data_IF_306170093798
#
_entry.id   IF_306170093798
#
_cell.length_a   1.000
_cell.length_b   1.000
_cell.length_c   1.000
_cell.angle_alpha   90.00
_cell.angle_beta   90.00
_cell.angle_gamma   90.00
#
_symmetry.space_group_name_H-M   'P 1'
#
loop_
_entity.id
_entity.type
_entity.pdbx_description
1 polymer ?
#
# COMPACT_ATOMS: atom_id res chain seq x y z
N UNK A 1 29.47 -43.01 2.20
CA UNK A 1 30.00 -42.45 2.78
C UNK A 1 31.06 -41.41 1.88
N UNK A 2 30.50 -40.23 1.87
CA UNK A 2 31.99 -39.03 1.84
C UNK A 2 32.52 -38.53 -0.09
N UNK A 3 32.83 -37.51 -0.26
CA UNK A 3 32.53 -36.46 0.22
C UNK A 3 32.55 -35.37 -0.91
N UNK A 4 32.24 -33.93 -0.29
CA UNK A 4 31.57 -32.94 -0.82
C UNK A 4 32.93 -32.35 -1.44
N UNK A 5 32.90 -31.22 -2.67
CA UNK A 5 33.70 -30.21 -3.25
C UNK A 5 32.55 -28.78 -3.24
N UNK A 6 32.59 -27.98 -2.21
CA UNK A 6 32.22 -27.40 -2.43
C UNK A 6 33.40 -25.37 -2.97
N UNK A 7 33.10 -24.75 -4.11
CA UNK A 7 33.28 -23.71 -4.21
C UNK A 7 32.66 -22.64 -4.18
N UNK A 8 33.47 -21.98 -3.31
CA UNK A 8 32.63 -20.54 -2.67
C UNK A 8 33.38 -19.28 -3.03
N UNK A 9 32.72 -18.44 -3.42
CA UNK A 9 33.10 -17.07 -4.49
C UNK A 9 33.39 -16.28 -3.77
N UNK A 10 34.59 -15.91 -3.13
CA UNK A 10 34.58 -14.67 -2.33
C UNK A 10 34.30 -13.32 -3.07
N UNK A 11 33.62 -12.78 -2.14
CA UNK A 11 33.22 -10.67 -2.41
C UNK A 11 34.19 -10.35 -1.21
N UNK A 12 34.72 -9.12 -1.78
CA UNK A 12 35.52 -8.72 -0.72
C UNK A 12 34.81 -7.26 0.09
N UNK A 13 34.92 -7.93 1.56
CA UNK A 13 34.53 -6.50 2.46
C UNK A 13 34.89 -5.21 2.26
N UNK A 14 33.92 -4.05 3.05
CA UNK A 14 34.79 -2.76 2.77
C UNK A 14 36.13 -2.51 4.25
N UNK A 15 36.62 -1.75 3.68
CA UNK A 15 38.41 -1.17 4.24
C UNK A 15 37.79 -0.75 5.66
N UNK A 16 38.39 -1.67 6.31
CA UNK A 16 38.62 -0.66 7.98
C UNK A 16 38.95 0.46 8.05
N UNK A 17 38.63 1.54 9.44
CA UNK A 17 39.05 2.69 9.14
C UNK A 17 40.37 2.78 10.15
N UNK A 18 41.60 3.64 9.93
CA UNK A 18 43.04 3.77 10.08
C UNK A 18 42.82 4.15 12.01
N UNK A 19 43.55 3.31 12.30
CA UNK A 19 44.19 3.57 13.83
C UNK A 19 45.32 4.54 13.80
N UNK A 20 45.03 5.55 14.81
CA UNK A 20 45.91 6.65 15.11
C UNK A 20 47.30 6.09 15.89
N UNK A 21 48.17 7.25 15.37
CA UNK A 21 49.23 7.61 16.42
C UNK A 21 49.98 8.81 16.28
N UNK A 22 49.90 9.08 17.62
CA UNK A 22 50.60 10.22 18.14
C UNK A 22 50.97 11.12 17.60
N UNK A 23 50.73 12.47 18.23
CA UNK A 23 51.51 13.78 18.15
C UNK A 23 50.64 15.29 18.57
N UNK A 24 51.26 15.40 19.62
CA UNK A 24 51.32 17.05 20.19
C UNK A 24 50.08 17.84 20.18
N UNK A 25 49.34 18.55 20.93
CA UNK A 25 49.16 19.78 21.55
C UNK A 25 50.16 20.33 22.14
N UNK A 26 49.95 21.79 22.15
CA UNK A 26 49.47 22.53 23.16
C UNK A 26 48.65 23.67 22.33
N UNK A 27 47.27 24.48 22.86
CA UNK A 27 47.64 25.33 24.27
C UNK A 27 45.74 25.61 24.72
N UNK A 28 46.03 26.20 26.18
CA UNK A 28 44.68 26.19 27.26
C UNK A 28 43.44 26.83 26.00
N UNK A 29 42.48 26.93 26.81
CA UNK A 29 41.75 27.84 27.84
C UNK A 29 40.80 27.06 28.57
N UNK A 30 40.41 26.44 30.09
CA UNK A 30 39.88 27.06 31.44
C UNK A 30 38.36 27.09 30.86
N UNK A 31 37.44 26.82 31.40
CA UNK A 31 37.26 26.90 33.19
C UNK A 31 35.94 25.91 33.59
N UNK A 32 36.40 25.50 34.80
CA UNK A 32 35.36 24.64 36.04
C UNK A 32 33.62 24.61 35.31
N UNK A 33 33.19 23.40 35.73
CA UNK A 33 32.98 22.77 37.02
C UNK A 33 31.37 22.96 37.42
N UNK A 34 30.71 22.03 37.99
CA UNK A 34 30.60 20.96 38.90
C UNK A 34 29.72 20.15 38.74
N UNK A 35 29.71 18.82 38.85
CA UNK A 35 29.08 17.48 39.42
C UNK A 35 28.09 17.51 40.58
N UNK A 36 26.93 16.80 40.60
CA UNK A 36 26.20 16.59 41.22
C UNK A 36 25.24 14.82 41.15
N UNK A 37 25.51 14.21 41.33
CA UNK A 37 24.71 12.75 41.36
C UNK A 37 23.51 12.35 41.60
N UNK A 38 22.89 11.00 40.85
CA UNK A 38 21.97 10.58 40.82
C UNK A 38 21.69 10.33 42.06
N UNK A 39 20.18 10.56 42.48
CA UNK A 39 19.42 8.88 43.42
C UNK A 39 18.31 8.96 42.90
N UNK A 40 17.98 7.51 43.05
CA UNK A 40 16.96 6.69 42.92
C UNK A 40 15.95 6.54 44.12
N UNK A 41 14.81 6.32 44.23
CA UNK A 41 13.87 5.07 44.75
C UNK A 41 12.30 5.54 44.35
N UNK A 42 11.63 4.61 44.57
CA UNK A 42 10.35 3.67 44.30
C UNK A 42 9.35 4.13 45.18
N UNK A 43 8.48 3.82 45.13
CA UNK A 43 6.72 3.11 45.25
C UNK A 43 6.29 4.23 46.66
N UNK A 44 5.32 4.63 46.43
CA UNK A 44 4.02 3.98 46.57
C UNK A 44 2.68 4.54 46.52
N UNK A 45 1.67 3.54 45.94
CA UNK A 45 -0.05 3.94 45.58
C UNK A 45 -0.70 4.24 46.39
N UNK A 46 -1.54 5.42 46.36
CA UNK A 46 -2.71 5.57 47.17
C UNK A 46 -3.57 6.38 46.14
N UNK A 47 -4.97 6.07 46.45
CA UNK A 47 -6.03 6.18 45.03
C UNK A 47 -6.89 7.28 46.53
N UNK A 48 -7.39 8.38 45.97
CA UNK A 48 -8.63 9.15 46.43
C UNK A 48 -9.46 10.12 45.84
N UNK A 49 -10.16 9.37 45.05
CA UNK A 49 -11.68 10.07 44.14
C UNK A 49 -12.04 11.07 44.68
N UNK A 50 -12.23 12.60 43.89
CA UNK A 50 -13.41 13.68 43.67
C UNK A 50 -13.57 14.11 43.06
N UNK A 51 -15.03 14.09 42.58
CA UNK A 51 -15.61 14.96 41.57
C UNK A 51 -15.88 16.85 42.23
N UNK A 52 -15.76 17.46 40.78
CA UNK A 52 -15.93 18.84 41.22
C UNK A 52 -17.10 19.52 40.08
N UNK A 53 -18.42 19.83 40.29
CA UNK A 53 -18.84 20.71 39.27
C UNK A 53 -18.96 22.15 40.03
N UNK A 54 -18.29 22.84 38.99
CA UNK A 54 -18.33 24.38 38.80
C UNK A 54 -19.37 25.26 39.52
N UNK A 55 -18.99 26.15 39.96
CA UNK A 55 -19.63 27.84 40.00
C UNK A 55 -18.39 28.31 40.05
N UNK A 56 -19.19 29.89 39.42
CA UNK A 56 -18.76 31.47 39.21
C UNK A 56 -18.62 32.17 40.49
N UNK A 57 -18.08 33.24 40.89
CA UNK A 57 -18.20 34.60 41.55
C UNK A 57 -18.52 35.55 41.27
N UNK A 58 -19.86 36.59 41.95
CA UNK A 58 -20.20 37.74 41.52
C UNK A 58 -19.57 38.69 42.35
N UNK A 59 -20.07 40.21 41.82
CA UNK A 59 -19.07 41.55 42.24
C UNK A 59 -19.43 41.54 43.25
N UNK A 60 -18.78 42.78 44.14
CA UNK A 60 -19.31 43.68 44.56
C UNK A 60 -17.68 45.14 44.57
N UNK A 61 -17.88 46.36 44.38
CA UNK A 61 -18.38 47.58 44.53
C UNK A 61 -17.91 48.41 45.17
N UNK A 62 -17.06 49.51 45.10
CA UNK A 62 -17.08 50.99 45.71
C UNK A 62 -16.04 51.25 45.89
N UNK A 63 -15.51 53.20 45.32
CA UNK A 63 -14.46 53.58 45.71
C UNK A 63 -14.14 54.83 44.47
N UNK A 64 -14.59 56.33 45.03
CA UNK A 64 -15.01 57.56 44.05
C UNK A 64 -13.75 57.98 44.03
N UNK A 65 -14.19 59.38 43.32
CA UNK A 65 -12.74 60.56 43.50
C UNK A 65 -11.72 60.35 42.81
N UNK A 66 -11.25 61.87 41.74
CA UNK A 66 -11.66 63.40 41.38
C UNK A 66 -11.11 63.98 40.61
N UNK A 67 -11.81 65.28 40.19
CA UNK A 67 -11.19 66.23 39.50
C UNK A 67 -10.72 66.36 38.36
N UNK A 68 -11.02 66.72 37.10
CA UNK A 68 -10.72 68.12 36.49
C UNK A 68 -11.20 68.78 35.44
N UNK A 69 -11.71 69.67 35.02
CA UNK A 69 -12.52 70.99 34.50
C UNK A 69 -12.03 70.33 32.80
N UNK A 70 -12.29 70.60 31.70
CA UNK A 70 -12.07 71.40 30.89
C UNK A 70 -13.28 70.86 29.57
N UNK A 71 -13.86 72.30 28.85
CA UNK A 71 -14.80 72.54 27.49
C UNK A 71 -14.13 72.06 26.62
N UNK A 72 -14.66 71.54 25.34
CA UNK A 72 -14.47 71.79 24.21
C UNK A 72 -15.57 70.90 23.41
N UNK A 73 -15.82 71.60 22.35
CA UNK A 73 -17.19 71.00 21.30
C UNK A 73 -16.76 69.97 20.81
N UNK A 74 -17.91 69.60 20.00
CA UNK A 74 -18.38 68.78 18.87
C UNK A 74 -19.79 67.82 18.82
N UNK A 75 -19.84 67.78 17.91
CA UNK A 75 -21.14 67.02 17.65
C UNK A 75 -21.79 65.39 17.54
N UNK A 76 -22.96 64.88 17.56
CA UNK A 76 -23.34 63.72 17.90
C UNK A 76 -22.81 62.93 16.85
N UNK A 77 -22.49 61.79 17.09
CA UNK A 77 -21.92 60.87 16.51
C UNK A 77 -22.57 58.96 16.74
N UNK A 78 -23.25 58.70 15.96
CA UNK A 78 -24.18 56.97 15.60
C UNK A 78 -23.64 55.96 16.85
N UNK A 79 -24.76 55.56 16.95
CA UNK A 79 -25.90 54.44 17.66
C UNK A 79 -24.28 53.34 17.33
N UNK A 80 -24.34 52.59 18.26
CA UNK A 80 -23.40 51.48 18.00
C UNK A 80 -24.08 50.33 17.72
N UNK A 81 -23.27 49.50 16.76
CA UNK A 81 -23.96 47.91 16.28
C UNK A 81 -23.90 46.75 16.99
N UNK A 82 -25.14 45.82 16.75
CA UNK A 82 -26.15 45.13 17.63
C UNK A 82 -25.00 43.78 16.65
N UNK A 83 -24.81 42.79 17.77
CA UNK A 83 -23.66 41.71 17.71
C UNK A 83 -24.19 40.77 17.11
N UNK A 84 -23.72 39.81 16.33
CA UNK A 84 -24.11 38.78 15.31
C UNK A 84 -24.49 37.89 16.55
N UNK A 85 -24.35 37.63 17.26
CA UNK A 85 -24.69 36.57 18.43
C UNK A 85 -26.19 35.92 18.23
N UNK A 86 -27.44 36.72 18.10
CA UNK A 86 -28.59 37.13 18.42
C UNK A 86 -30.01 36.53 17.39
N UNK A 87 -29.11 35.85 15.98
CA UNK A 87 -29.33 35.68 15.22
C UNK A 87 -29.18 34.34 14.61
N UNK A 88 -28.47 33.45 15.44
CA UNK A 88 -29.09 31.85 15.46
C UNK A 88 -29.96 31.30 15.47
N UNK A 89 -31.13 30.38 14.13
CA UNK A 89 -31.62 29.36 13.94
C UNK A 89 -31.75 28.79 15.64
N UNK A 90 -32.73 28.18 15.83
CA UNK A 90 -33.38 27.24 16.57
C UNK A 90 -32.88 26.20 16.33
N UNK A 91 -31.98 25.67 16.51
CA UNK A 91 -30.74 24.31 16.13
C UNK A 91 -31.69 22.86 16.89
N UNK A 92 -32.73 23.44 18.27
CA UNK A 92 -33.77 22.44 19.52
C UNK A 92 -33.87 21.24 18.01
N UNK A 93 -34.99 22.33 17.07
CA UNK A 93 -36.25 21.34 15.98
C UNK A 93 -34.87 20.45 15.15
N UNK A 94 -33.59 20.74 14.95
CA UNK A 94 -32.99 19.96 14.18
C UNK A 94 -31.96 18.10 15.00
N UNK A 95 -31.93 19.09 16.20
CA UNK A 95 -31.67 17.81 17.12
C UNK A 95 -32.81 17.32 17.35
N UNK A 96 -34.21 17.70 17.75
CA UNK A 96 -35.40 16.50 18.35
C UNK A 96 -35.32 16.26 17.22
N UNK A 97 -35.36 16.48 15.84
CA UNK A 97 -36.02 15.69 14.46
C UNK A 97 -35.40 14.12 14.52
N UNK A 98 -33.74 14.69 14.43
CA UNK A 98 -32.83 13.73 14.46
C UNK A 98 -32.87 12.78 15.40
N UNK A 99 -32.72 13.22 16.68
CA UNK A 99 -33.15 11.98 18.23
C UNK A 99 -34.26 11.11 17.38
N UNK A 100 -35.48 11.54 16.92
CA UNK A 100 -36.68 11.36 17.07
C UNK A 100 -36.60 9.93 15.95
N UNK A 101 -35.63 10.22 14.51
CA UNK A 101 -35.08 9.67 13.42
C UNK A 101 -34.68 8.20 14.03
N UNK A 102 -33.65 8.70 15.21
CA UNK A 102 -32.37 7.27 15.84
C UNK A 102 -33.64 6.65 16.86
N UNK A 103 -34.79 7.11 17.50
CA UNK A 103 -35.17 6.65 18.27
C UNK A 103 -36.51 5.29 17.43
N UNK A 104 -36.85 6.15 16.58
CA UNK A 104 -37.57 5.15 15.38
C UNK A 104 -36.97 3.98 14.51
N UNK A 105 -35.89 4.27 14.11
CA UNK A 105 -35.31 3.00 13.88
C UNK A 105 -34.82 2.53 14.20
N UNK A 106 -34.37 2.67 16.24
CA UNK A 106 -34.20 1.67 17.03
C UNK A 106 -35.29 1.05 17.52
N UNK A 107 -36.39 1.52 17.32
CA UNK A 107 -38.04 0.47 17.23
C UNK A 107 -37.69 -0.23 16.10
N UNK A 108 -37.22 -0.06 15.01
CA UNK A 108 -37.53 -0.56 13.57
C UNK A 108 -36.79 -1.47 13.94
N UNK A 109 -35.70 -1.81 14.40
CA UNK A 109 -34.84 -2.60 14.74
C UNK A 109 -34.86 -3.97 15.39
N UNK A 110 -35.40 -3.51 17.04
CA UNK A 110 -35.95 -4.19 17.95
C UNK A 110 -36.98 -5.45 17.37
N UNK A 111 -37.83 -4.61 16.13
CA UNK A 111 -39.04 -5.99 15.63
C UNK A 111 -38.75 -6.65 14.67
N UNK A 112 -37.48 -6.76 14.45
CA UNK A 112 -36.32 -7.41 13.17
C UNK A 112 -35.95 -8.70 13.23
N UNK A 113 -36.79 -9.55 13.92
CA UNK A 113 -36.58 -11.29 13.93
C UNK A 113 -36.10 -11.52 12.67
N UNK A 114 -35.00 -10.77 12.26
CA UNK A 114 -34.30 -11.98 11.19
C UNK A 114 -33.30 -12.74 11.36
N UNK A 115 -33.66 -13.80 11.05
CA UNK A 115 -33.29 -15.08 11.03
C UNK A 115 -32.86 -15.33 9.79
N UNK A 116 -31.44 -15.28 9.68
CA UNK A 116 -30.70 -15.62 8.28
C UNK A 116 -31.26 -17.17 8.02
N UNK A 117 -31.77 -16.84 6.28
CA UNK A 117 -31.90 -18.28 5.61
C UNK A 117 -30.58 -18.67 5.07
N UNK A 118 -29.68 -18.98 4.97
CA UNK A 118 -28.33 -19.67 5.05
C UNK A 118 -27.13 -18.46 5.45
N UNK A 119 -25.92 -18.79 6.20
CA UNK A 119 -25.24 -17.95 6.84
C UNK A 119 -24.40 -17.53 5.32
N UNK A 120 -23.86 -18.54 4.34
CA UNK A 120 -23.00 -18.37 3.74
C UNK A 120 -23.05 -17.32 2.54
N UNK A 121 -24.64 -17.06 2.41
CA UNK A 121 -24.91 -15.89 1.41
C UNK A 121 -24.47 -14.68 1.72
N UNK A 122 -24.55 -14.49 3.45
CA UNK A 122 -24.53 -12.93 4.09
C UNK A 122 -23.36 -13.02 4.09
N UNK A 123 -22.22 -13.84 4.18
CA UNK A 123 -20.65 -13.73 4.50
C UNK A 123 -19.97 -12.90 2.94
N UNK A 124 -21.00 -13.76 2.13
CA UNK A 124 -20.43 -13.20 0.60
C UNK A 124 -21.13 -12.06 0.04
N UNK A 125 -22.40 -11.25 0.83
CA UNK A 125 -22.68 -10.02 0.77
C UNK A 125 -21.75 -8.92 1.47
N UNK A 126 -21.14 -9.01 2.21
CA UNK A 126 -20.52 -7.92 3.59
C UNK A 126 -19.15 -7.93 2.89
N UNK A 127 -18.49 -8.93 1.92
CA UNK A 127 -17.19 -8.62 1.37
C UNK A 127 -16.21 -9.54 2.08
N UNK A 128 -17.00 -10.39 2.99
CA UNK A 128 -16.44 -11.22 3.82
C UNK A 128 -15.52 -12.22 3.04
N UNK A 129 -14.09 -12.65 2.94
CA UNK A 129 -13.27 -13.47 2.10
C UNK A 129 -14.19 -14.85 2.63
N UNK A 130 -13.79 -15.83 2.54
CA UNK A 130 -14.17 -17.02 2.49
C UNK A 130 -12.74 -18.03 2.11
N UNK A 131 -12.63 -19.07 3.02
CA UNK A 131 -11.66 -20.60 2.39
C UNK A 131 -12.66 -21.26 1.36
N UNK A 132 -11.85 -21.90 0.55
CA UNK A 132 -12.60 -22.82 -0.32
C UNK A 132 -11.38 -23.91 -0.80
N UNK A 133 -11.92 -25.00 -1.76
CA UNK A 133 -10.67 -25.73 -2.06
C UNK A 133 -10.84 -26.19 -0.92
N UNK A 134 -11.00 -27.21 -0.27
CA UNK A 134 -10.19 -28.07 1.22
C UNK A 134 -9.80 -27.13 1.71
N UNK A 135 -9.84 -25.91 2.20
CA UNK A 135 -8.80 -24.80 2.88
C UNK A 135 -7.70 -24.38 2.43
N UNK A 136 -7.28 -24.50 1.14
CA UNK A 136 -5.99 -23.93 0.51
C UNK A 136 -6.28 -22.97 -0.25
N UNK A 137 -7.80 -22.13 -0.55
CA UNK A 137 -7.82 -21.10 -1.62
C UNK A 137 -8.20 -20.07 -0.54
N UNK A 138 -8.49 -18.91 -0.96
CA UNK A 138 -9.44 -17.78 -0.20
C UNK A 138 -9.76 -17.46 -1.54
N UNK A 139 -11.13 -16.62 -0.97
CA UNK A 139 -11.66 -16.16 -2.12
C UNK A 139 -12.35 -14.89 -1.45
N UNK A 140 -12.78 -13.68 -2.52
CA UNK A 140 -13.24 -12.59 -1.65
C UNK A 140 -13.57 -11.77 -2.64
N UNK A 141 -14.95 -10.99 -2.84
CA UNK A 141 -15.39 -10.48 -4.08
C UNK A 141 -15.05 -8.79 -3.20
N UNK A 142 -15.06 -7.69 -4.32
CA UNK A 142 -14.65 -6.65 -4.79
C UNK A 142 -15.50 -5.87 -5.61
N UNK A 143 -16.60 -5.27 -5.42
CA UNK A 143 -16.81 -4.20 -6.29
C UNK A 143 -16.41 -2.74 -6.97
N UNK A 144 -15.70 -2.69 -7.67
CA UNK A 144 -14.83 -1.82 -8.57
C UNK A 144 -15.89 -0.52 -8.24
N UNK A 145 -14.90 0.29 -7.45
CA UNK A 145 -15.04 1.71 -6.69
C UNK A 145 -15.29 2.92 -7.75
N UNK A 146 -16.15 4.14 -7.69
CA UNK A 146 -16.10 5.09 -8.50
C UNK A 146 -14.67 5.90 -8.88
N UNK A 147 -13.84 5.44 -7.41
CA UNK A 147 -12.19 6.30 -7.82
C UNK A 147 -11.33 5.29 -7.93
N UNK A 148 -11.94 3.89 -8.35
CA UNK A 148 -10.82 3.01 -8.90
C UNK A 148 -10.47 2.35 -10.19
N UNK A 149 -11.58 3.45 -11.13
CA UNK A 149 -11.29 4.12 -12.68
C UNK A 149 -10.27 4.85 -12.96
N UNK A 150 -9.97 4.38 -14.03
CA UNK A 150 -9.18 5.64 -15.07
C UNK A 150 -10.10 6.67 -15.82
N UNK A 151 -9.33 7.80 -16.76
CA UNK A 151 -10.57 8.39 -17.71
C UNK A 151 -10.99 7.44 -18.71
N UNK A 152 -10.84 6.45 -19.25
CA UNK A 152 -11.18 5.53 -19.98
C UNK A 152 -12.55 4.50 -19.41
N UNK A 153 -12.54 5.08 -17.99
CA UNK A 153 -13.79 3.86 -17.48
C UNK A 153 -13.85 3.01 -16.61
N UNK A 154 -12.50 1.92 -16.85
CA UNK A 154 -11.85 1.02 -16.60
C UNK A 154 -11.29 1.21 -15.31
N UNK A 155 -11.01 -0.03 -14.23
CA UNK A 155 -10.22 -0.03 -13.46
C UNK A 155 -8.74 0.12 -13.51
N UNK A 156 -7.96 0.73 -13.08
CA UNK A 156 -6.67 1.00 -13.43
C UNK A 156 -5.71 -0.90 -13.06
N UNK A 157 -4.64 -1.00 -13.51
CA UNK A 157 -4.10 -1.95 -13.06
C UNK A 157 -3.83 -1.56 -11.58
N UNK A 158 -3.12 -0.54 -11.00
CA UNK A 158 -2.98 -0.15 -9.62
C UNK A 158 -4.33 -0.62 -8.74
N UNK A 159 -5.43 -1.04 -9.37
CA UNK A 159 -6.41 -1.33 -8.70
C UNK A 159 -6.74 -2.85 -8.35
N UNK A 160 -6.22 -3.34 -9.36
CA UNK A 160 -6.20 -4.96 -9.40
C UNK A 160 -5.28 -5.41 -8.61
N UNK A 161 -4.45 -4.89 -8.58
CA UNK A 161 -2.68 -5.27 -8.24
C UNK A 161 -3.03 -4.98 -6.24
N UNK A 162 -3.80 -3.78 -6.07
CA UNK A 162 -4.43 -3.39 -4.48
C UNK A 162 -5.03 -4.69 -4.03
N UNK A 163 -6.33 -5.07 -4.85
CA UNK A 163 -7.13 -6.71 -4.39
C UNK A 163 -6.04 -7.63 -4.60
N UNK A 164 -5.56 -7.59 -5.31
CA UNK A 164 -4.66 -9.01 -5.15
C UNK A 164 -3.40 -8.62 -3.86
N UNK A 165 -3.13 -7.82 -3.39
CA UNK A 165 -1.97 -7.59 -2.11
C UNK A 165 -3.37 -7.66 -0.81
N UNK A 166 -4.93 -7.38 -1.06
CA UNK A 166 -5.32 -7.49 0.37
C UNK A 166 -5.89 -9.18 0.25
N UNK A 167 -6.02 -9.51 -0.53
CA UNK A 167 -6.40 -10.36 -0.69
C UNK A 167 -5.26 -11.69 -0.25
N UNK A 168 -4.16 -11.54 -0.32
CA UNK A 168 -3.20 -12.07 0.10
C UNK A 168 -2.94 -11.77 1.91
N UNK A 169 -2.99 -10.72 2.04
CA UNK A 169 -3.40 -10.50 3.77
C UNK A 169 -4.22 -11.32 4.39
N UNK A 170 -5.59 -11.18 3.61
CA UNK A 170 -6.32 -11.52 4.40
C UNK A 170 -7.08 -13.17 4.06
N UNK A 171 -6.09 -13.56 3.13
CA UNK A 171 -5.90 -15.29 2.96
C UNK A 171 -5.05 -15.63 4.69
N UNK A 172 -3.81 -14.69 4.36
CA UNK A 172 -3.17 -15.53 5.91
C UNK A 172 -3.45 -14.98 7.28
N UNK A 173 -4.54 -13.96 7.35
CA UNK A 173 -5.30 -13.53 8.39
C UNK A 173 -6.08 -14.75 8.95
N UNK A 174 -6.68 -15.16 8.00
CA UNK A 174 -8.13 -15.74 8.39
C UNK A 174 -7.59 -17.71 8.18
N UNK A 175 -6.79 -17.95 7.98
CA UNK A 175 -5.73 -18.88 8.20
C UNK A 175 -5.13 -19.26 9.55
N UNK A 176 -4.67 -18.32 10.07
CA UNK A 176 -4.56 -18.43 11.41
C UNK A 176 -2.68 -17.86 11.37
N UNK A 177 -2.14 -17.46 10.33
CA UNK A 177 -0.79 -17.57 9.94
C UNK A 177 -0.47 -15.98 10.13
N UNK A 178 -1.36 -15.22 10.20
CA UNK A 178 -0.69 -13.51 10.83
C UNK A 178 -0.10 -13.64 12.45
N UNK A 179 1.54 -13.70 12.28
CA UNK A 179 1.77 -13.18 13.43
C UNK A 179 1.45 -11.62 13.78
N UNK A 180 3.30 -11.13 14.33
CA UNK A 180 2.77 -9.74 14.48
C UNK A 180 3.02 -8.61 13.85
N UNK A 181 2.69 -8.74 12.46
CA UNK A 181 2.93 -7.81 11.18
C UNK A 181 1.73 -8.36 10.22
N UNK A 182 2.44 -7.46 8.96
CA UNK A 182 1.66 -7.38 7.70
C UNK A 182 2.70 -9.47 6.98
N UNK A 183 1.52 -10.41 7.29
CA UNK A 183 2.15 -11.85 6.27
C UNK A 183 2.84 -12.59 6.42
N UNK A 184 3.51 -12.11 8.23
CA UNK A 184 4.57 -13.02 8.49
C UNK A 184 4.12 -13.90 9.74
N UNK A 185 4.78 -15.49 9.74
CA UNK A 185 3.81 -16.62 10.95
C UNK A 185 4.53 -16.31 11.86
N UNK A 186 3.92 -16.99 13.33
CA UNK A 186 4.77 -16.77 14.08
C UNK A 186 5.71 -17.46 14.41
N UNK A 187 6.38 -18.22 13.66
CA UNK A 187 7.48 -18.68 13.30
C UNK A 187 8.16 -17.82 12.62
N UNK A 188 8.27 -16.84 11.53
CA UNK A 188 9.08 -16.13 11.19
C UNK A 188 9.48 -14.87 12.00
N UNK A 189 8.34 -14.32 12.50
CA UNK A 189 8.44 -13.33 13.70
C UNK A 189 9.75 -13.97 14.86
N UNK A 190 9.30 -14.91 15.51
CA UNK A 190 10.52 -15.32 16.19
C UNK A 190 12.18 -15.07 15.51
N UNK A 191 12.36 -15.30 14.77
CA UNK A 191 13.56 -15.61 13.94
C UNK A 191 13.85 -14.04 13.09
N UNK A 192 13.23 -13.00 13.29
CA UNK A 192 13.11 -12.23 12.54
C UNK A 192 13.11 -12.22 11.20
N UNK A 193 12.33 -13.21 10.63
CA UNK A 193 12.19 -13.20 9.28
C UNK A 193 10.84 -12.73 8.50
N UNK A 194 10.90 -12.16 7.36
CA UNK A 194 9.96 -12.20 6.12
C UNK A 194 10.22 -11.94 4.83
N UNK A 195 8.53 -12.15 4.61
CA UNK A 195 8.90 -12.23 2.57
C UNK A 195 9.15 -10.74 2.37
N UNK A 196 9.96 -11.18 1.36
CA UNK A 196 10.16 -10.52 0.58
C UNK A 196 9.50 -10.94 -1.06
N UNK A 197 8.97 -10.02 -1.74
CA UNK A 197 8.32 -10.40 -3.33
C UNK A 197 9.33 -10.39 -4.04
N UNK A 198 9.88 -11.18 -4.77
CA UNK A 198 11.45 -11.19 -6.01
C UNK A 198 10.71 -10.86 -7.39
N UNK A 199 9.72 -11.01 -7.61
CA UNK A 199 9.11 -11.28 -9.24
C UNK A 199 7.65 -11.01 -8.77
N UNK A 200 7.07 -10.50 -10.01
CA UNK A 200 5.38 -10.65 -10.53
C UNK A 200 5.21 -10.53 -11.54
N UNK A 201 4.21 -11.78 -11.79
CA UNK A 201 3.61 -11.38 -13.41
C UNK A 201 2.19 -11.67 -13.28
N UNK A 202 1.57 -10.90 -13.88
CA UNK A 202 0.03 -10.50 -14.14
C UNK A 202 -0.24 -10.62 -15.86
N UNK A 203 -1.62 -11.11 -16.13
CA UNK A 203 -2.04 -11.32 -17.36
C UNK A 203 -3.35 -10.83 -17.47
N UNK A 204 -3.43 -9.36 -17.99
CA UNK A 204 -4.97 -8.52 -17.69
C UNK A 204 -5.91 -9.49 -19.51
N UNK A 205 -6.93 -10.30 -18.96
CA UNK A 205 -7.47 -10.34 -20.12
C UNK A 205 -8.64 -9.28 -20.59
N UNK A 206 -9.35 -8.53 -19.66
CA UNK A 206 -10.43 -7.44 -19.54
C UNK A 206 -9.96 -6.86 -18.15
N UNK A 207 -9.97 -5.20 -18.15
CA UNK A 207 -10.79 -4.54 -17.40
C UNK A 207 -11.63 -4.22 -16.97
N UNK A 208 -12.06 -4.46 -15.62
CA UNK A 208 -13.82 -4.01 -15.03
C UNK A 208 -14.32 -2.76 -15.38
N UNK A 209 -15.14 -2.39 -15.10
CA UNK A 209 -15.89 -1.10 -15.25
C UNK A 209 -16.27 -0.59 -13.81
N UNK A 210 -16.72 0.45 -13.23
CA UNK A 210 -17.19 1.18 -12.26
C UNK A 210 -18.74 0.20 -12.28
N UNK A 211 -19.10 -0.35 -10.97
CA UNK A 211 -20.08 -1.06 -10.56
C UNK A 211 -19.90 -2.63 -10.76
N UNK A 212 -18.93 -3.14 -11.40
CA UNK A 212 -18.93 -4.47 -11.49
C UNK A 212 -18.37 -4.78 -10.01
N UNK A 213 -18.71 -6.12 -9.89
CA UNK A 213 -18.12 -7.27 -8.98
C UNK A 213 -17.37 -8.06 -9.75
N UNK A 214 -15.57 -8.18 -8.99
CA UNK A 214 -14.96 -8.97 -9.39
C UNK A 214 -14.92 -10.29 -8.25
N UNK A 215 -14.99 -11.10 -8.43
CA UNK A 215 -14.57 -12.61 -7.53
C UNK A 215 -12.98 -12.58 -7.97
N UNK A 216 -12.20 -12.93 -6.34
CA UNK A 216 -10.26 -12.60 -6.33
C UNK A 216 -10.42 -14.03 -5.42
N UNK A 217 -10.00 -15.06 -5.99
CA UNK A 217 -9.72 -16.25 -5.37
C UNK A 217 -7.46 -16.49 -5.72
N UNK A 218 -7.27 -16.36 -4.42
CA UNK A 218 -5.69 -17.00 -4.07
C UNK A 218 -5.25 -17.89 -3.08
N UNK A 219 -4.29 -18.43 -3.61
CA UNK A 219 -3.98 -19.66 -2.84
C UNK A 219 -2.46 -19.32 -3.14
N UNK A 220 -1.70 -20.06 -2.42
CA UNK A 220 -0.10 -20.32 -2.19
C UNK A 220 0.79 -21.97 -2.46
N UNK A 221 1.53 -21.85 -2.74
CA UNK A 221 1.96 -23.21 -3.23
C UNK A 221 3.84 -23.11 -2.95
N UNK A 222 4.47 -24.73 -3.57
CA UNK A 222 6.23 -24.20 -3.66
C UNK A 222 6.15 -23.45 -4.56
N UNK A 223 7.78 -23.06 -4.34
CA UNK A 223 8.56 -22.29 -5.42
C UNK A 223 10.17 -22.91 -5.11
N UNK A 224 10.55 -23.64 -5.91
CA UNK A 224 11.96 -24.42 -5.86
C UNK A 224 11.98 -25.01 -4.28
N UNK A 225 12.79 -25.02 -3.69
CA UNK A 225 13.62 -25.22 -2.52
C UNK A 225 13.45 -24.60 -1.06
N UNK A 226 13.35 -23.14 -1.27
CA UNK A 226 13.60 -22.13 -0.51
C UNK A 226 12.82 -20.88 -0.86
N UNK A 227 11.69 -20.86 -1.84
CA UNK A 227 10.96 -19.81 -2.15
C UNK A 227 9.18 -20.39 -1.97
N UNK A 228 8.34 -19.27 -1.90
CA UNK A 228 6.82 -19.80 -1.72
C UNK A 228 6.35 -18.92 -2.88
N UNK A 229 5.20 -19.48 -3.95
CA UNK A 229 4.57 -18.55 -5.02
C UNK A 229 3.10 -18.27 -4.66
N UNK A 230 2.86 -17.27 -4.62
CA UNK A 230 1.45 -17.13 -4.58
C UNK A 230 0.18 -16.95 -5.63
N UNK A 231 -0.27 -17.16 -6.36
CA UNK A 231 -1.13 -16.82 -7.41
C UNK A 231 -2.66 -16.40 -6.99
N UNK A 232 -2.82 -16.18 -8.18
CA UNK A 232 -4.18 -15.61 -8.14
C UNK A 232 -4.93 -15.24 -9.39
N UNK A 233 -6.68 -15.74 -9.34
CA UNK A 233 -7.43 -15.88 -10.56
C UNK A 233 -8.41 -14.62 -10.38
N UNK A 234 -8.37 -13.41 -10.62
CA UNK A 234 -10.07 -12.60 -10.85
C UNK A 234 -10.96 -12.93 -11.88
N UNK A 235 -12.00 -12.69 -11.33
CA UNK A 235 -12.88 -13.02 -12.60
C UNK A 235 -14.24 -12.16 -12.38
N UNK A 236 -14.90 -12.27 -13.03
CA UNK A 236 -16.51 -11.13 -13.12
C UNK A 236 -16.90 -12.37 -12.30
N UNK A 237 -17.62 -11.64 -11.62
CA UNK A 237 -18.88 -12.54 -10.41
C UNK A 237 -20.06 -12.45 -11.42
N UNK A 238 -20.38 -12.06 -12.41
CA UNK A 238 -21.67 -12.55 -13.37
C UNK A 238 -21.62 -12.89 -14.11
N UNK A 239 -20.19 -12.86 -15.04
CA UNK A 239 -20.42 -13.46 -16.32
C UNK A 239 -19.32 -14.90 -16.16
N UNK A 240 -18.68 -14.53 -14.87
CA UNK A 240 -17.81 -15.62 -14.48
C UNK A 240 -16.47 -15.55 -15.34
N UNK A 241 -16.31 -14.89 -16.60
CA UNK A 241 -15.06 -14.26 -17.45
C UNK A 241 -13.87 -14.16 -16.53
N UNK A 242 -13.04 -14.74 -16.69
CA UNK A 242 -11.49 -14.05 -16.47
C UNK A 242 -10.90 -12.73 -16.69
N UNK A 243 -10.94 -11.98 -15.81
CA UNK A 243 -10.39 -10.60 -15.36
C UNK A 243 -8.84 -10.86 -15.41
N UNK A 244 -8.13 -11.42 -14.43
CA UNK A 244 -6.80 -11.41 -14.71
C UNK A 244 -6.22 -12.44 -14.15
N UNK A 245 -5.10 -13.27 -14.39
CA UNK A 245 -4.84 -14.02 -13.67
C UNK A 245 -3.09 -13.25 -13.30
N UNK A 246 -2.30 -13.80 -11.92
CA UNK A 246 -1.17 -13.52 -11.44
C UNK A 246 -1.01 -14.47 -11.04
N UNK A 247 0.77 -14.53 -10.46
CA UNK A 247 1.75 -15.38 -10.09
C UNK A 247 2.90 -14.52 -8.76
N UNK A 248 2.68 -14.84 -7.93
CA UNK A 248 4.39 -13.55 -7.26
C UNK A 248 5.68 -14.95 -6.59
N UNK A 249 6.58 -14.73 -6.87
CA UNK A 249 7.82 -15.32 -6.16
C UNK A 249 7.72 -14.75 -4.95
N UNK A 250 8.03 -15.18 -3.89
CA UNK A 250 8.51 -14.97 -2.56
C UNK A 250 9.56 -15.72 -2.28
N UNK A 251 10.75 -14.60 -1.59
CA UNK A 251 11.78 -15.31 -1.18
C UNK A 251 12.07 -14.78 0.85
N UNK A 252 12.35 -15.72 2.05
CA UNK A 252 13.11 -14.98 2.77
C UNK A 252 13.67 -13.93 3.31
N UNK A 253 13.89 -12.92 4.23
CA UNK A 253 14.81 -12.35 4.30
C UNK A 253 14.68 -11.90 5.88
N UNK A 254 16.19 -12.02 6.25
CA UNK A 254 16.32 -11.48 7.46
C UNK A 254 16.00 -10.11 7.91
N UNK A 255 15.14 -9.68 8.51
CA UNK A 255 15.22 -8.11 9.35
C UNK A 255 16.56 -7.06 9.69
N UNK A 256 17.06 -8.19 10.68
CA UNK A 256 18.46 -7.56 11.25
C UNK A 256 19.57 -7.55 10.29
N UNK A 257 19.59 -8.57 9.38
CA UNK A 257 21.02 -8.83 8.46
C UNK A 257 20.99 -8.16 7.14
N UNK A 258 19.82 -8.15 6.67
CA UNK A 258 19.32 -7.47 5.37
C UNK A 258 19.18 -8.75 4.08
N UNK A 259 19.83 -10.21 4.35
CA UNK A 259 20.06 -10.95 3.57
C UNK A 259 19.02 -12.18 3.64
N UNK A 260 19.29 -12.30 2.11
CA UNK A 260 18.47 -13.79 1.88
C UNK A 260 18.43 -15.20 3.36
N UNK A 261 17.00 -15.52 3.34
CA UNK A 261 17.34 -16.83 4.77
C UNK A 261 16.19 -18.21 3.52
N UNK A 262 16.93 -18.81 4.19
CA UNK A 262 16.34 -20.22 3.90
C UNK A 262 14.93 -20.29 4.51
N UNK A 263 14.15 -21.34 4.10
CA UNK A 263 12.56 -21.55 5.01
C UNK A 263 12.90 -22.12 6.37
N UNK A 264 13.10 -22.16 7.53
CA UNK A 264 13.41 -22.91 8.11
C UNK A 264 12.11 -24.10 8.68
N UNK A 265 12.33 -25.04 9.03
CA UNK A 265 11.63 -26.48 8.92
C UNK A 265 10.11 -26.21 9.69
N UNK A 266 10.43 -25.11 11.50
CA UNK A 266 9.01 -24.83 11.72
C UNK A 266 7.99 -23.90 10.70
N UNK A 267 8.72 -23.02 10.12
CA UNK A 267 7.96 -22.21 9.16
C UNK A 267 7.57 -23.21 7.72
N UNK A 268 8.35 -23.81 7.89
CA UNK A 268 7.54 -24.63 6.60
C UNK A 268 6.10 -25.33 6.89
N UNK A 269 6.67 -25.99 8.24
CA UNK A 269 5.61 -26.87 8.78
C UNK A 269 4.45 -25.87 9.03
N UNK A 270 4.43 -24.64 9.07
CA UNK A 270 2.98 -23.96 9.48
C UNK A 270 2.87 -23.90 8.14
N UNK A 271 2.95 -23.57 6.62
CA UNK A 271 2.16 -22.81 5.46
C UNK A 271 2.79 -24.42 4.87
N UNK A 272 2.83 -25.12 4.65
CA UNK A 272 3.33 -26.45 3.92
C UNK A 272 1.43 -26.77 4.01
N UNK A 273 0.80 -26.92 4.94
CA UNK A 273 -0.95 -27.56 4.81
C UNK A 273 -1.25 -26.68 3.57
N UNK A 274 -1.51 -25.44 3.60
CA UNK A 274 -2.00 -24.29 2.56
C UNK A 274 -1.41 -24.33 1.06
N UNK A 275 -0.82 -25.31 1.12
CA UNK A 275 -0.24 -25.51 -0.41
C UNK A 275 -1.11 -26.26 -1.64
N UNK A 276 -1.17 -25.41 -2.70
CA UNK A 276 -1.74 -25.87 -3.61
C UNK A 276 -1.06 -25.85 -4.76
N UNK A 277 -0.87 -27.69 -5.34
CA UNK A 277 -0.26 -27.37 -6.70
C UNK A 277 -0.93 -27.05 -7.56
N UNK A 278 -2.22 -26.49 -8.06
CA UNK A 278 -2.32 -25.67 -8.79
C UNK A 278 -1.64 -24.11 -9.42
N UNK A 279 -1.45 -23.88 -10.32
CA UNK A 279 -0.60 -23.11 -11.10
C UNK A 279 -1.66 -21.53 -11.79
N UNK A 280 -1.92 -20.74 -11.33
CA UNK A 280 -2.84 -19.46 -12.12
C UNK A 280 -1.93 -19.19 -14.11
N UNK A 281 -1.00 -19.13 -14.04
CA UNK A 281 -0.24 -19.06 -14.95
C UNK A 281 0.70 -20.43 -15.24
N UNK A 282 0.21 -21.24 -16.47
CA UNK A 282 1.32 -22.13 -17.27
C UNK A 282 2.58 -22.00 -17.78
N UNK A 283 2.21 -20.81 -18.41
CA UNK A 283 3.46 -20.29 -19.45
C UNK A 283 4.33 -19.22 -18.78
N UNK A 284 5.10 -19.11 -17.69
CA UNK A 284 5.74 -17.67 -17.07
C UNK A 284 6.71 -17.53 -17.98
N UNK A 285 6.41 -16.26 -17.77
CA UNK A 285 7.18 -15.12 -18.64
C UNK A 285 8.88 -15.10 -17.54
N UNK A 286 9.70 -16.33 -18.22
CA UNK A 286 11.10 -16.13 -17.11
C UNK A 286 11.89 -15.89 -18.01
N UNK A 287 11.97 -15.34 -19.06
CA UNK A 287 12.90 -14.27 -20.12
C UNK A 287 13.91 -13.59 -19.03
N UNK A 288 14.98 -13.32 -19.02
CA UNK A 288 15.86 -12.80 -18.27
C UNK A 288 16.10 -11.29 -18.71
N UNK A 289 15.84 -10.13 -17.56
CA UNK A 289 15.60 -8.88 -18.03
C UNK A 289 16.87 -8.47 -18.77
N UNK A 290 16.69 -7.45 -20.02
CA UNK A 290 18.26 -7.44 -20.18
C UNK A 290 18.91 -6.72 -19.39
N UNK A 291 20.22 -6.51 -19.00
CA UNK A 291 21.59 -5.51 -18.57
C UNK A 291 20.98 -4.53 -19.11
N UNK A 292 21.45 -3.12 -18.12
CA UNK A 292 21.10 -1.61 -18.36
C UNK A 292 21.12 -1.41 -20.44
N UNK A 293 19.91 -0.75 -20.27
CA UNK A 293 19.45 -0.56 -22.01
C UNK A 293 20.98 -0.22 -22.79
N UNK A 294 21.39 -0.97 -23.71
CA UNK A 294 22.18 -0.69 -23.81
C UNK A 294 22.28 0.73 -25.28
N UNK A 295 23.28 1.10 -25.78
CA UNK A 295 23.05 2.36 -26.05
C UNK A 295 22.49 1.91 -27.56
N UNK A 296 22.45 0.92 -28.34
CA UNK A 296 22.82 0.39 -29.73
C UNK A 296 22.02 -0.20 -30.21
N UNK A 297 20.59 0.28 -29.68
CA UNK A 297 19.08 -0.56 -31.21
C UNK A 297 18.78 0.65 -31.36
N UNK A 298 18.85 0.75 -32.52
CA UNK A 298 18.79 1.63 -33.63
C UNK A 298 17.45 2.17 -33.73
N UNK A 299 16.38 1.09 -33.04
CA UNK A 299 14.85 0.85 -33.49
C UNK A 299 13.88 1.39 -32.37
N UNK A 300 14.71 1.36 -30.76
CA UNK A 300 13.81 1.74 -29.52
C UNK A 300 13.78 3.24 -28.99
N UNK A 301 12.54 3.35 -29.00
CA UNK A 301 12.28 4.95 -28.47
C UNK A 301 12.21 4.66 -26.98
N UNK A 302 13.10 5.49 -26.83
CA UNK A 302 13.57 6.01 -25.05
C UNK A 302 12.99 7.34 -24.18
N UNK A 303 11.88 6.61 -23.65
CA UNK A 303 11.19 8.17 -22.44
C UNK A 303 12.09 8.14 -21.11
N UNK A 304 12.11 8.81 -20.77
CA UNK A 304 13.03 9.23 -19.15
C UNK A 304 12.28 10.26 -18.34
N UNK A 305 11.49 9.83 -16.90
CA UNK A 305 11.12 11.11 -16.48
C UNK A 305 12.26 10.64 -14.79
N UNK A 306 12.35 11.72 -14.36
CA UNK A 306 13.13 12.05 -12.97
C UNK A 306 12.67 12.88 -11.81
N UNK A 307 13.13 12.45 -10.88
CA UNK A 307 12.43 13.78 -9.53
C UNK A 307 11.49 13.07 -8.59
N UNK A 308 11.36 11.23 -9.12
CA UNK A 308 9.88 10.80 -8.78
C UNK A 308 10.58 10.60 -7.27
N UNK A 309 9.77 11.06 -6.12
CA UNK A 309 9.75 10.80 -5.17
C UNK A 309 8.09 10.27 -4.00
N UNK A 310 8.35 9.06 -3.12
CA UNK A 310 7.47 8.80 -2.44
C UNK A 310 6.60 10.03 -1.62
N UNK A 311 5.78 9.85 -1.32
CA UNK A 311 4.58 10.81 0.14
C UNK A 311 4.30 9.68 0.85
N UNK A 312 3.55 10.15 2.00
CA UNK A 312 3.28 9.75 3.18
C UNK A 312 2.57 8.51 2.83
N UNK A 313 1.67 8.56 1.83
CA UNK A 313 0.62 7.62 1.54
C UNK A 313 1.10 6.43 0.84
N UNK A 314 2.50 6.82 0.22
CA UNK A 314 2.62 5.45 -0.44
C UNK A 314 4.15 4.45 0.15
N UNK A 315 4.17 4.89 1.82
CA UNK A 315 4.60 4.44 2.38
C UNK A 315 3.37 3.34 2.98
N UNK A 316 4.31 1.61 3.17
CA UNK A 316 3.52 0.75 3.95
C UNK A 316 4.14 0.65 5.66
N UNK A 317 2.99 -0.16 6.74
CA UNK A 317 3.32 -0.01 7.97
C UNK A 317 4.85 -0.49 7.82
N UNK A 318 5.84 -0.51 7.29
CA UNK A 318 7.15 -1.30 7.31
C UNK A 318 7.88 0.10 6.83
N UNK A 319 7.06 1.65 6.90
CA UNK A 319 7.93 2.11 5.83
C UNK A 319 8.54 2.35 5.03
N UNK A 320 8.66 1.55 4.42
CA UNK A 320 8.79 1.37 2.47
C UNK A 320 7.79 1.16 1.77
N UNK A 321 8.46 1.78 0.49
CA UNK A 321 7.53 2.33 -0.31
C UNK A 321 6.49 1.08 -0.75
N UNK A 322 5.43 0.82 -0.77
CA UNK A 322 4.24 -0.23 -1.12
C UNK A 322 4.89 -0.65 -2.44
N UNK A 323 4.66 -2.24 -2.40
CA UNK A 323 4.81 -2.61 -3.94
C UNK A 323 4.37 -2.42 -5.03
N UNK A 324 3.02 -1.64 -5.05
CA UNK A 324 1.91 -1.44 -6.20
C UNK A 324 2.39 -0.08 -6.64
N UNK A 325 2.80 0.58 -6.02
CA UNK A 325 3.39 2.07 -6.26
C UNK A 325 4.57 2.06 -7.51
N UNK A 326 5.48 1.32 -7.51
CA UNK A 326 6.36 1.15 -8.21
C UNK A 326 5.81 0.52 -9.64
N UNK A 327 4.23 0.14 -9.73
CA UNK A 327 4.05 0.35 -10.71
C UNK A 327 3.59 1.39 -11.49
N UNK A 328 3.07 2.43 -10.88
CA UNK A 328 2.19 3.54 -11.38
C UNK A 328 3.93 4.34 -11.85
N UNK A 329 5.01 3.90 -11.12
CA UNK A 329 6.30 4.95 -10.62
C UNK A 329 6.88 4.53 -12.89
N UNK A 330 6.74 3.00 -12.61
CA UNK A 330 7.26 2.62 -13.88
C UNK A 330 6.39 3.15 -15.08
N UNK A 331 5.48 3.17 -14.54
CA UNK A 331 4.49 3.84 -15.97
C UNK A 331 4.44 5.36 -16.31
N UNK A 332 5.02 5.77 -15.60
CA UNK A 332 5.56 7.25 -15.78
C UNK A 332 5.80 8.02 -16.41
N UNK A 333 6.87 7.13 -16.98
CA UNK A 333 7.90 7.64 -18.21
C UNK A 333 7.10 6.97 -19.96
N UNK A 334 6.04 6.17 -19.60
CA UNK A 334 5.34 5.72 -20.76
C UNK A 334 4.74 7.00 -21.41
N UNK A 335 5.09 6.95 -23.08
CA UNK A 335 4.31 7.38 -23.94
C UNK A 335 2.81 7.77 -23.67
N UNK A 336 2.17 8.79 -23.35
CA UNK A 336 0.66 9.00 -23.12
C UNK A 336 0.17 8.55 -24.22
N UNK A 337 0.74 8.38 -25.30
CA UNK A 337 -0.20 8.24 -26.58
C UNK A 337 -0.53 6.24 -26.16
N UNK A 338 0.35 5.68 -25.90
CA UNK A 338 0.19 4.29 -25.62
C UNK A 338 -0.81 4.41 -24.58
N UNK A 339 -1.00 4.68 -23.40
CA UNK A 339 -1.80 4.68 -22.65
C UNK A 339 -3.28 5.11 -22.94
N UNK A 340 -2.99 6.17 -23.53
CA UNK A 340 -4.47 6.55 -24.28
C UNK A 340 -5.11 5.05 -25.63
N UNK A 341 -4.24 5.15 -26.36
CA UNK A 341 -5.18 3.82 -27.40
C UNK A 341 -4.81 2.61 -26.96
N UNK A 342 -3.61 2.04 -26.40
CA UNK A 342 -3.63 0.50 -25.66
C UNK A 342 -4.11 0.22 -24.43
N UNK A 343 -4.15 -0.90 -24.58
CA UNK A 343 -4.79 -1.15 -22.93
C UNK A 343 -3.21 -2.26 -22.41
N UNK A 344 -2.92 -2.57 -21.04
CA UNK A 344 -2.25 -3.56 -20.40
C UNK A 344 -2.49 -4.54 -20.53
N UNK A 345 -1.98 -5.28 -21.64
CA UNK A 345 -1.93 -6.96 -21.43
C UNK A 345 -1.57 -7.76 -20.54
N UNK A 346 -0.39 -7.38 -20.07
CA UNK A 346 0.61 -8.61 -19.30
C UNK A 346 1.65 -7.36 -18.97
N UNK A 347 1.79 -7.78 -17.44
CA UNK A 347 3.46 -6.93 -17.02
C UNK A 347 3.90 -7.98 -16.03
N UNK A 348 5.32 -8.15 -16.11
CA UNK A 348 5.89 -9.08 -15.25
C UNK A 348 7.53 -7.65 -14.79
N UNK A 349 6.97 -8.16 -13.48
CA UNK A 349 8.03 -7.60 -12.73
C UNK A 349 9.18 -7.78 -11.52
N UNK A 350 10.58 -7.33 -11.63
CA UNK A 350 11.54 -7.89 -11.19
C UNK A 350 12.21 -7.18 -9.86
N UNK A 351 11.63 -7.42 -8.20
CA UNK A 351 11.85 -6.13 -7.72
C UNK A 351 13.18 -6.81 -7.23
N UNK A 352 14.57 -5.98 -7.16
CA UNK A 352 15.61 -5.78 -6.88
C UNK A 352 15.72 -5.04 -5.29
N UNK A 353 15.39 -4.16 -5.23
CA UNK A 353 15.74 -3.81 -3.87
C UNK A 353 14.40 -2.72 -3.54
N UNK A 354 14.31 -2.15 -1.78
CA UNK A 354 13.25 -1.78 -1.34
C UNK A 354 14.06 -0.12 -1.41
N UNK A 355 12.62 0.61 -1.06
CA UNK A 355 12.58 1.94 -1.49
C UNK A 355 12.25 2.37 -0.26
N UNK A 356 12.88 3.77 0.00
CA UNK A 356 12.79 4.72 1.69
C UNK A 356 11.85 5.71 1.80
N UNK A 357 11.05 6.44 2.25
CA UNK A 357 11.17 7.62 2.13
C UNK A 357 11.51 8.53 1.72
N UNK A 358 12.89 9.00 1.67
CA UNK A 358 13.94 9.62 1.41
C UNK A 358 14.47 9.36 -0.19
N UNK A 359 14.07 8.50 -0.81
CA UNK A 359 14.46 8.29 -2.11
C UNK A 359 14.13 9.10 -3.64
N UNK A 360 15.02 9.60 -4.10
CA UNK A 360 14.77 9.87 -5.33
C UNK A 360 14.78 9.12 -6.30
N UNK A 361 13.68 8.56 -7.31
CA UNK A 361 13.82 7.40 -8.40
C UNK A 361 13.72 8.48 -9.49
N UNK A 362 14.16 7.89 -10.80
CA UNK A 362 14.09 8.00 -12.12
C UNK A 362 13.28 6.23 -12.54
N UNK A 363 12.55 6.68 -13.56
CA UNK A 363 11.65 6.09 -14.53
C UNK A 363 12.41 5.76 -16.08
N UNK A 364 12.69 4.94 -16.54
CA UNK A 364 13.07 4.80 -17.55
C UNK A 364 12.42 3.53 -18.41
N UNK A 365 11.63 4.38 -19.92
CA UNK A 365 10.56 3.32 -20.71
C UNK A 365 11.68 3.47 -22.09
N UNK A 366 11.48 1.63 -22.42
CA UNK A 366 11.89 1.57 -23.76
C UNK A 366 10.80 0.92 -24.64
N UNK A 367 10.79 1.67 -25.34
CA UNK A 367 9.32 1.10 -26.62
C UNK A 367 9.80 0.26 -28.29
N UNK A 368 9.92 -1.14 -27.84
CA UNK A 368 9.82 -2.23 -28.68
C UNK A 368 8.42 -2.30 -29.88
N UNK A 369 8.73 -1.93 -30.84
CA UNK A 369 7.47 -2.42 -31.45
C UNK A 369 7.64 -3.90 -32.41
N UNK A 370 7.46 -4.46 -31.88
CA UNK A 370 6.80 -6.00 -32.39
C UNK A 370 6.12 -6.10 -33.66
N UNK A 371 6.87 -6.74 -34.72
CA UNK A 371 5.64 -7.05 -36.07
C UNK A 371 4.49 -7.57 -35.41
N UNK A 372 3.38 -7.29 -36.36
CA UNK A 372 2.02 -7.64 -36.26
C UNK A 372 1.88 -9.11 -36.08
N UNK A 373 1.01 -9.44 -35.28
CA UNK A 373 0.94 -11.33 -35.06
C UNK A 373 0.31 -11.53 -35.95
N UNK A 374 0.30 -13.39 -36.13
CA UNK A 374 -0.63 -13.83 -37.67
C UNK A 374 -1.88 -13.39 -37.73
N UNK A 375 -2.56 -12.60 -37.11
CA UNK A 375 -3.99 -11.71 -36.54
C UNK A 375 -4.00 -10.15 -37.57
N UNK A 376 -3.16 -9.90 -37.72
CA UNK A 376 -2.94 -8.42 -37.72
C UNK A 376 -2.66 -7.56 -37.06
N UNK A 377 -3.08 -7.86 -35.54
CA UNK A 377 -3.35 -6.77 -34.68
C UNK A 377 -1.56 -6.41 -33.91
N UNK A 378 -1.11 -5.06 -33.62
CA UNK A 378 -0.10 -4.64 -33.39
C UNK A 378 0.30 -4.73 -31.62
N UNK A 379 0.51 -5.56 -31.27
CA UNK A 379 0.82 -5.67 -29.97
C UNK A 379 2.51 -4.60 -29.94
N UNK A 380 2.32 -3.93 -28.78
CA UNK A 380 3.30 -2.82 -28.06
C UNK A 380 4.26 -3.79 -26.99
N UNK A 381 5.06 -3.71 -26.93
CA UNK A 381 6.26 -4.21 -25.87
C UNK A 381 6.95 -3.18 -25.12
N UNK A 382 7.00 -2.97 -23.89
CA UNK A 382 8.11 -2.29 -23.40
C UNK A 382 8.63 -2.42 -22.31
N UNK A 383 10.00 -2.32 -22.25
CA UNK A 383 10.63 -2.60 -21.18
C UNK A 383 11.54 -1.37 -20.52
N UNK A 384 11.13 -1.41 -18.90
CA UNK A 384 11.36 -0.63 -18.24
C UNK A 384 12.34 -0.69 -16.72
N UNK A 385 12.57 0.11 -16.96
CA UNK A 385 14.06 0.40 -15.64
C UNK A 385 13.56 1.39 -14.63
N UNK A 386 13.20 0.73 -13.08
CA UNK A 386 13.04 1.81 -12.41
C UNK A 386 14.30 2.22 -11.33
N UNK A 387 15.20 3.39 -11.20
CA UNK A 387 16.25 3.17 -10.63
C UNK A 387 16.11 4.59 -9.09
N UNK A 388 17.58 4.67 -8.30
CA UNK A 388 17.67 5.86 -8.06
C UNK A 388 18.12 6.58 -8.97
N UNK A 389 18.30 8.06 -8.53
CA UNK A 389 18.86 8.83 -9.62
C UNK A 389 20.30 8.88 -9.27
N UNK A 390 20.99 8.17 -10.37
CA UNK A 390 22.20 7.70 -10.46
C UNK A 390 22.72 6.48 -9.65
N UNK A 391 21.64 5.56 -9.35
CA UNK A 391 22.16 4.78 -8.16
C UNK A 391 21.40 3.36 -8.66
N UNK A 392 21.24 2.32 -8.27
CA UNK A 392 21.02 0.87 -8.50
C UNK A 392 19.97 1.01 -9.02
N UNK A 393 19.54 -0.05 -9.70
CA UNK A 393 18.15 -0.40 -10.13
C UNK A 393 17.21 -0.72 -9.22
N UNK A 394 16.16 -0.48 -8.82
CA UNK A 394 15.12 -0.97 -7.98
C UNK A 394 14.19 -2.12 -8.12
N UNK A 395 13.13 -1.86 -9.57
CA UNK A 395 12.51 -2.92 -9.97
C UNK A 395 12.84 -2.47 -11.62
N UNK A 396 12.70 -4.30 -11.77
CA UNK A 396 12.92 -4.15 -13.61
C UNK A 396 11.58 -4.58 -14.16
N UNK A 397 10.82 -4.15 -15.35
CA UNK A 397 9.49 -4.45 -16.10
C UNK A 397 9.73 -5.03 -17.27
N UNK A 398 8.56 -5.39 -17.52
CA UNK A 398 7.95 -5.95 -18.92
C UNK A 398 6.49 -5.86 -19.18
N UNK A 399 6.16 -5.07 -20.14
CA UNK A 399 4.81 -4.85 -20.51
C UNK A 399 4.28 -4.72 -21.57
N UNK A 400 3.38 -5.79 -21.91
CA UNK A 400 2.74 -5.68 -23.05
C UNK A 400 1.46 -5.37 -22.87
N UNK A 401 1.30 -4.78 -24.60
CA UNK A 401 0.14 -3.54 -24.72
C UNK A 401 -1.14 -4.15 -25.64
N UNK A 402 -1.99 -4.39 -25.55
CA UNK A 402 -2.94 -4.73 -26.90
C UNK A 402 -3.94 -3.18 -27.50
N UNK A 403 -4.10 -2.92 -28.06
CA UNK A 403 -4.83 -2.19 -28.90
C UNK A 403 -6.62 -1.92 -27.84
N UNK A 404 -6.95 -0.40 -27.87
CA UNK A 404 -8.06 -0.60 -27.09
C UNK A 404 -9.27 -0.77 -27.99
N UNK A 405 -10.02 -1.81 -28.17
CA UNK A 405 -11.23 -2.34 -28.90
C UNK A 405 -11.95 -0.87 -29.17
N UNK A 406 -12.83 -0.82 -30.37
CA UNK A 406 -13.29 0.47 -30.96
C UNK A 406 -14.68 0.12 -30.20
N UNK A 407 -14.86 -1.10 -29.68
CA UNK A 407 -16.01 -1.64 -29.46
C UNK A 407 -16.23 -1.15 -27.82
N UNK A 408 -15.39 -0.99 -26.72
CA UNK A 408 -15.49 -0.33 -25.58
C UNK A 408 -16.29 1.18 -25.57
N UNK A 409 -16.26 1.62 -26.68
CA UNK A 409 -16.63 3.34 -26.88
C UNK A 409 -18.42 3.52 -26.96
N UNK A 410 -18.50 2.03 -28.05
CA UNK A 410 -20.07 2.12 -28.14
C UNK A 410 -21.08 1.44 -27.06
N UNK A 411 -20.31 0.43 -26.09
CA UNK A 411 -21.43 0.13 -25.16
C UNK A 411 -21.19 1.01 -24.33
N UNK A 412 -20.21 1.82 -23.56
CA UNK A 412 -20.10 2.91 -22.91
C UNK A 412 -20.85 4.18 -23.46
N UNK A 413 -21.85 4.25 -24.51
CA UNK A 413 -22.92 5.38 -24.47
C UNK A 413 -24.12 4.95 -24.44
N UNK A 414 -24.24 3.62 -24.08
CA UNK A 414 -26.18 3.30 -23.95
C UNK A 414 -25.90 3.50 -21.74
N UNK A 415 -25.17 3.42 -21.39
CA UNK A 415 -25.23 3.55 -19.79
C UNK A 415 -25.09 4.91 -18.75
N UNK A 416 -25.79 6.01 -19.30
CA UNK A 416 -25.83 6.81 -18.47
C UNK A 416 -26.84 6.45 -17.48
#
# INVERSE_FOLDING_TARGET
>A
MAGSIAAAAFFPGPPAPPKSALGERPDSLDVRGMAAKQASSSSAVRAARTRAHAAVPKVNGGGKSALADAEHDAMPSAAQPRTFYNQLPDWSMLLAAITTIFLAAEKQWTLLDWKPKRPDMLVDTLGFGTIVHDGVMFRQNFSIRSYEIGADRTASIETLMNHLQETALNHVKVVGLLGDGFGSTPEMSKRNLFWVVSQMQAIVERYPCWGDTVEVNTWVGHHGKNGMRRDWHIRDSVTGLTVLKATSKWVMMNKVTRRLARIPDEVRTEIEPFFSEYAAIDDQDNRKFPKLPEHDRATSAKYVRTGLTPRWADLDINQHVNNVKYIGWILESAPISILENHELASIVLDYKRECGRNSVLESHTTVHTDCADESGETTLHCEHLLSLESGPTIVKARTMWRPKGAKSQETAALSW
#
